data_IF_944633015210
#
_entry.id   IF_944633015210
#
_cell.length_a   1.000
_cell.length_b   1.000
_cell.length_c   1.000
_cell.angle_alpha   90.00
_cell.angle_beta   90.00
_cell.angle_gamma   90.00
#
_symmetry.space_group_name_H-M   'P 1'
#
loop_
_entity.id
_entity.type
_entity.pdbx_description
1 polymer ?
#
# COMPACT_ATOMS: atom_id res chain seq x y z
N UNK A 1 5.43 -21.19 38.27
CA UNK A 1 4.10 -21.56 37.47
C UNK A 1 3.61 -20.62 36.68
N UNK A 2 4.24 -20.28 35.70
CA UNK A 2 3.52 -19.42 34.94
C UNK A 2 2.70 -19.48 34.10
N UNK A 3 1.30 -18.91 34.41
CA UNK A 3 -0.01 -19.10 34.04
C UNK A 3 0.31 -18.76 32.19
N UNK A 4 0.48 -19.69 31.33
CA UNK A 4 0.20 -18.99 29.89
C UNK A 4 -1.10 -18.78 29.78
N UNK A 5 -1.91 -17.70 29.64
CA UNK A 5 -2.74 -16.64 29.61
C UNK A 5 -2.91 -16.80 27.47
N UNK A 6 -3.62 -18.06 27.34
CA UNK A 6 -3.97 -18.43 25.99
C UNK A 6 -4.66 -16.65 25.63
N UNK A 7 -4.93 -16.23 24.53
CA UNK A 7 -6.06 -15.01 24.30
C UNK A 7 -6.90 -15.38 23.43
N UNK A 8 -8.26 -14.81 24.07
CA UNK A 8 -9.32 -14.52 24.11
C UNK A 8 -9.64 -15.23 22.55
N UNK A 9 -10.47 -15.93 21.85
CA UNK A 9 -10.48 -16.11 20.52
C UNK A 9 -11.40 -15.30 20.04
N UNK A 10 -11.67 -14.30 20.22
CA UNK A 10 -12.21 -12.83 20.09
C UNK A 10 -10.69 -11.50 19.66
N UNK A 11 -9.95 -11.79 20.30
CA UNK A 11 -8.76 -10.80 20.40
C UNK A 11 -7.59 -11.21 19.15
N UNK A 12 -8.02 -12.76 19.04
CA UNK A 12 -7.35 -13.50 17.95
C UNK A 12 -8.18 -12.60 16.50
N UNK A 13 -9.20 -12.79 16.58
CA UNK A 13 -9.73 -12.19 15.05
C UNK A 13 -9.64 -10.78 14.98
N UNK A 14 -9.71 -9.64 16.54
CA UNK A 14 -9.48 -8.74 15.97
C UNK A 14 -8.13 -8.20 15.81
N UNK A 15 -7.01 -9.32 15.66
CA UNK A 15 -5.34 -8.93 15.54
C UNK A 15 -5.47 -9.14 14.09
N UNK A 16 -5.96 -10.50 13.10
CA UNK A 16 -5.93 -10.90 12.11
C UNK A 16 -7.08 -9.78 11.48
N UNK A 17 -7.74 -9.08 11.56
CA UNK A 17 -8.29 -7.83 10.91
C UNK A 17 -7.87 -7.16 10.70
N UNK A 18 -6.94 -6.64 11.74
CA UNK A 18 -6.14 -5.60 11.49
C UNK A 18 -4.83 -5.92 11.03
N UNK A 19 -4.11 -6.95 10.90
CA UNK A 19 -3.21 -7.32 9.74
C UNK A 19 -3.44 -7.06 8.05
N UNK A 20 -5.07 -7.96 8.41
CA UNK A 20 -5.47 -7.51 6.83
C UNK A 20 -5.73 -6.78 6.19
N UNK A 21 -6.02 -6.04 7.16
CA UNK A 21 -6.43 -4.53 6.44
C UNK A 21 -4.78 -3.59 6.52
N UNK A 22 -4.05 -4.00 7.43
CA UNK A 22 -2.52 -3.45 6.84
C UNK A 22 -1.99 -3.56 5.69
N UNK A 23 -2.30 -5.56 5.32
CA UNK A 23 -1.40 -6.07 4.08
C UNK A 23 -2.57 -5.24 2.71
N UNK A 24 -3.90 -5.13 3.17
CA UNK A 24 -4.47 -4.41 2.05
C UNK A 24 -4.09 -2.94 1.55
N UNK A 25 -3.68 -2.12 2.66
CA UNK A 25 -3.66 -1.01 2.74
C UNK A 25 -2.03 -1.05 1.88
N UNK A 26 -1.19 -1.58 2.73
CA UNK A 26 0.54 -2.06 1.87
C UNK A 26 0.10 -2.49 0.16
N UNK A 27 -0.62 -3.08 0.40
CA UNK A 27 -0.64 -3.53 -1.80
C UNK A 27 -1.37 -2.38 -2.60
N UNK A 28 -2.19 -1.61 -1.97
CA UNK A 28 -2.92 -0.10 -2.45
C UNK A 28 -1.25 0.77 -2.83
N UNK A 29 -0.31 0.88 -1.40
CA UNK A 29 0.67 1.56 -1.65
C UNK A 29 1.64 1.19 -2.72
N UNK A 30 1.67 -0.24 -2.93
CA UNK A 30 2.09 -0.78 -3.85
C UNK A 30 2.21 -0.51 -5.20
N UNK A 31 0.85 -0.32 -5.25
CA UNK A 31 -0.24 -0.69 -6.87
C UNK A 31 0.64 0.81 -7.03
N UNK A 32 -0.28 1.95 -6.48
CA UNK A 32 0.00 2.99 -6.88
C UNK A 32 1.14 3.41 -7.28
N UNK A 33 2.20 3.62 -6.08
CA UNK A 33 3.49 3.89 -6.53
C UNK A 33 4.27 3.16 -7.88
N UNK A 34 3.98 1.92 -8.18
CA UNK A 34 4.37 0.98 -9.40
C UNK A 34 3.28 1.82 -10.81
N UNK A 35 2.16 2.23 -10.88
CA UNK A 35 1.10 3.08 -11.49
C UNK A 35 1.53 4.55 -11.50
N UNK A 36 2.05 5.16 -11.37
CA UNK A 36 2.94 6.25 -11.10
C UNK A 36 4.42 6.28 -11.57
N UNK A 37 4.72 5.41 -11.22
CA UNK A 37 6.24 5.82 -11.49
C UNK A 37 6.09 5.46 -13.25
N UNK A 38 5.03 4.34 -13.34
CA UNK A 38 4.97 3.91 -15.23
C UNK A 38 4.42 5.11 -15.61
N UNK A 39 3.48 5.85 -15.14
CA UNK A 39 2.94 7.00 -16.11
C UNK A 39 4.03 8.29 -16.09
N UNK A 40 4.91 8.32 -14.84
CA UNK A 40 6.05 9.46 -14.73
C UNK A 40 6.90 8.92 -16.09
N UNK A 41 7.18 7.73 -16.25
CA UNK A 41 8.50 7.16 -16.96
C UNK A 41 7.53 7.93 -18.83
N UNK A 42 6.81 7.01 -18.55
CA UNK A 42 5.63 7.44 -20.38
C UNK A 42 5.54 8.89 -20.61
N UNK A 43 5.43 9.91 -19.28
CA UNK A 43 5.32 11.17 -19.98
C UNK A 43 6.56 11.65 -20.42
N UNK A 44 8.04 11.41 -19.81
CA UNK A 44 9.18 11.53 -19.92
C UNK A 44 9.35 11.13 -20.86
N UNK A 45 8.92 10.07 -21.87
CA UNK A 45 9.44 9.11 -23.16
C UNK A 45 8.81 10.48 -24.28
N UNK A 46 7.46 10.64 -23.82
CA UNK A 46 6.70 11.45 -24.71
C UNK A 46 7.35 12.85 -24.63
N UNK A 47 7.70 13.39 -24.03
CA UNK A 47 8.66 14.16 -24.00
C UNK A 47 10.59 14.57 -24.42
N UNK A 48 10.21 13.57 -25.22
CA UNK A 48 11.56 13.29 -25.69
C UNK A 48 12.61 12.94 -24.62
N UNK A 49 12.57 12.89 -23.53
CA UNK A 49 13.77 12.53 -22.49
C UNK A 49 13.35 11.19 -22.09
N UNK A 50 15.17 10.56 -21.58
CA UNK A 50 14.84 9.41 -21.08
C UNK A 50 14.99 9.56 -19.75
N UNK A 51 14.44 8.05 -18.86
CA UNK A 51 14.47 7.65 -17.79
C UNK A 51 15.97 7.83 -16.61
N UNK A 52 16.92 7.45 -18.05
CA UNK A 52 18.66 7.73 -16.99
C UNK A 52 18.85 8.93 -17.18
N UNK A 53 18.43 10.07 -17.44
CA UNK A 53 18.55 11.33 -17.96
C UNK A 53 17.68 12.34 -16.72
N UNK A 54 17.66 11.27 -15.58
CA UNK A 54 17.47 11.99 -14.11
C UNK A 54 18.25 12.47 -13.19
N UNK A 55 18.48 13.62 -13.14
CA UNK A 55 19.71 13.75 -12.18
C UNK A 55 19.52 13.52 -10.69
N UNK A 56 18.07 12.98 -10.27
CA UNK A 56 17.50 12.65 -8.78
C UNK A 56 16.83 11.69 -8.64
N UNK A 57 17.01 10.49 -9.87
CA UNK A 57 15.99 9.47 -10.49
C UNK A 57 15.45 8.69 -9.02
N UNK A 58 16.66 8.16 -8.51
CA UNK A 58 16.23 7.12 -6.91
C UNK A 58 15.21 7.72 -6.03
N UNK A 59 15.59 9.73 -6.08
CA UNK A 59 15.25 10.04 -4.92
C UNK A 59 13.36 10.60 -5.42
N UNK A 60 13.02 10.90 -6.78
CA UNK A 60 12.19 11.11 -7.45
C UNK A 60 11.10 9.40 -7.33
N UNK A 61 12.15 8.60 -7.63
CA UNK A 61 11.36 7.29 -7.06
C UNK A 61 11.02 7.23 -5.57
N UNK A 62 11.47 7.73 -5.00
CA UNK A 62 11.56 7.04 -3.35
C UNK A 62 10.57 8.36 -3.17
N UNK A 63 9.84 9.62 -3.33
CA UNK A 63 8.82 10.67 -3.30
C UNK A 63 8.14 10.27 -3.62
N UNK A 64 8.31 9.22 -4.73
CA UNK A 64 6.13 8.98 -5.09
C UNK A 64 5.92 7.54 -4.58
N UNK A 65 6.72 7.14 -3.93
CA UNK A 65 6.44 5.76 -3.12
C UNK A 65 5.96 6.57 -1.93
N UNK A 66 6.60 7.55 -1.11
CA UNK A 66 5.99 7.62 0.08
C UNK A 66 5.07 8.61 -0.26
N UNK A 67 4.94 9.32 -1.28
CA UNK A 67 3.13 10.00 -1.88
C UNK A 67 2.12 8.77 -1.67
N UNK A 68 2.82 7.41 -2.71
CA UNK A 68 1.96 6.16 -2.73
C UNK A 68 1.05 5.57 -1.27
N UNK A 69 2.47 5.64 -0.21
CA UNK A 69 1.91 5.41 1.18
C UNK A 69 1.23 6.10 2.45
N UNK A 70 1.82 7.57 1.66
CA UNK A 70 0.52 8.51 2.43
C UNK A 70 -0.31 8.50 2.19
N UNK A 71 -0.66 8.22 0.68
CA UNK A 71 -1.86 8.25 0.29
C UNK A 71 -3.05 6.70 0.79
N UNK A 72 -2.50 6.10 0.40
CA UNK A 72 -3.22 4.65 1.00
C UNK A 72 -3.28 4.22 2.66
N UNK A 73 -2.31 5.10 3.12
CA UNK A 73 -2.64 5.14 4.75
C UNK A 73 -4.07 6.55 4.92
N UNK A 74 -4.40 7.04 4.23
CA UNK A 74 -5.53 8.19 4.61
C UNK A 74 -6.53 7.30 4.88
N UNK A 75 -7.43 7.64 5.45
CA UNK A 75 -8.75 7.34 5.42
C UNK A 75 -9.49 7.92 4.74
N UNK A 76 -10.53 6.99 3.90
CA UNK A 76 -10.91 7.22 2.61
C UNK A 76 -11.40 5.94 1.92
N UNK A 77 -12.35 6.28 0.89
CA UNK A 77 -13.02 4.99 -0.10
C UNK A 77 -11.84 4.60 -1.00
N UNK A 78 -10.34 4.22 -0.52
CA UNK A 78 -9.25 3.31 -0.85
C UNK A 78 -9.37 1.89 -1.27
N UNK A 79 -8.68 2.12 -2.70
CA UNK A 79 -9.04 0.58 -2.88
C UNK A 79 -9.14 -0.76 -2.08
N UNK A 80 -7.67 -0.56 -1.09
CA UNK A 80 -7.20 -1.50 0.01
C UNK A 80 -8.79 -1.70 0.96
N UNK A 81 -10.22 -1.19 0.90
CA UNK A 81 -11.23 -0.98 1.51
C UNK A 81 -11.94 -1.90 0.38
N UNK A 82 -12.32 -1.81 -0.45
CA UNK A 82 -12.77 -2.82 -1.40
C UNK A 82 -11.91 -4.46 -1.14
N UNK A 83 -11.01 -4.19 -1.59
CA UNK A 83 -10.16 -5.08 -1.48
C UNK A 83 -10.45 -6.24 0.00
N UNK A 84 -10.53 -5.37 1.49
CA UNK A 84 -10.51 -5.81 2.55
C UNK A 84 -12.06 -6.58 2.44
N UNK A 85 -12.66 -6.16 2.26
CA UNK A 85 -14.43 -5.91 1.77
C UNK A 85 -14.33 -7.80 1.39
N UNK A 86 -13.85 -7.22 0.29
CA UNK A 86 -14.40 -8.28 -0.54
C UNK A 86 -12.98 -10.27 -0.22
N UNK A 87 -12.27 -9.51 0.32
CA UNK A 87 -11.24 -11.24 1.42
C UNK A 87 -12.25 -11.32 2.55
N UNK A 88 -12.73 -10.31 3.00
CA UNK A 88 -13.64 -11.14 4.92
C UNK A 88 -14.47 -11.71 4.22
N UNK A 89 -15.35 -11.46 2.86
CA UNK A 89 -16.47 -12.49 2.65
C UNK A 89 -17.87 -11.79 3.39
N UNK A 90 -18.83 -11.86 3.10
CA UNK A 90 -20.06 -11.92 3.62
C UNK A 90 -20.46 -12.50 4.76
N UNK A 91 -19.42 -12.79 5.51
CA UNK A 91 -20.85 -13.02 7.01
C UNK A 91 -21.95 -12.49 7.22
#
# INVERSE_FOLDING_TARGET
MKISETPAPSLIRAKENETLKKACADFEAIFLAQMWKKMASQAREMGGRKDQDRPFGAMEDLAIEMSAESLAGKDGNGLWKVLYDSLKGDE
#
